data_IF_280828789937
#
_entry.id   IF_280828789937
#
_cell.length_a   1.000
_cell.length_b   1.000
_cell.length_c   1.000
_cell.angle_alpha   90.00
_cell.angle_beta   90.00
_cell.angle_gamma   90.00
#
_symmetry.space_group_name_H-M   'P 1'
#
loop_
_entity.id
_entity.type
_entity.pdbx_description
1 polymer ?
#
# COMPACT_ATOMS: atom_id res chain seq x y z
N UNK A 1 -16.05 -15.01 11.79
CA UNK A 1 -16.76 -16.07 10.96
C UNK A 1 -15.98 -15.87 9.62
N UNK A 2 -16.10 -14.99 8.82
CA UNK A 2 -16.12 -14.66 7.57
C UNK A 2 -14.41 -14.70 7.41
N UNK A 3 -13.53 -13.88 8.20
CA UNK A 3 -12.46 -14.23 8.24
C UNK A 3 -11.16 -15.03 8.14
N UNK A 4 -11.76 -16.15 9.17
CA UNK A 4 -11.28 -17.51 9.56
C UNK A 4 -11.35 -18.33 8.50
N UNK A 5 -12.61 -18.29 7.48
CA UNK A 5 -12.83 -18.75 5.80
C UNK A 5 -11.67 -18.32 5.47
N UNK A 6 -11.60 -16.75 5.05
CA UNK A 6 -10.83 -16.68 3.90
C UNK A 6 -9.39 -16.81 4.20
N UNK A 7 -8.60 -17.00 5.12
CA UNK A 7 -7.59 -17.43 5.75
C UNK A 7 -7.16 -19.10 6.01
N UNK A 8 -8.12 -20.25 5.56
CA UNK A 8 -8.50 -21.44 5.46
C UNK A 8 -8.36 -21.54 3.68
N UNK A 9 -8.92 -20.88 3.06
CA UNK A 9 -8.84 -20.66 1.96
C UNK A 9 -7.60 -20.19 1.45
N UNK A 10 -6.92 -19.13 1.62
CA UNK A 10 -5.74 -18.64 1.46
C UNK A 10 -4.80 -19.43 1.88
N UNK A 11 -4.52 -20.29 2.72
CA UNK A 11 -3.79 -21.60 3.15
C UNK A 11 -3.78 -22.66 2.15
N UNK A 12 -5.21 -22.73 1.44
CA UNK A 12 -5.20 -24.26 0.46
C UNK A 12 -4.60 -23.66 -0.70
N UNK A 13 -4.98 -22.20 -1.39
CA UNK A 13 -4.07 -21.81 -2.60
C UNK A 13 -2.72 -21.84 -2.29
N UNK A 14 -2.27 -21.41 -1.44
CA UNK A 14 -0.77 -21.68 -1.23
C UNK A 14 -0.34 -22.93 -0.84
N UNK A 15 -0.56 -23.77 -0.60
CA UNK A 15 -0.36 -25.55 -0.43
C UNK A 15 -0.56 -25.59 -1.95
N UNK A 16 -1.67 -25.49 -2.69
CA UNK A 16 -1.58 -26.08 -4.43
C UNK A 16 -0.42 -25.48 -4.94
N UNK A 17 -0.61 -24.05 -4.71
CA UNK A 17 0.61 -23.05 -5.97
C UNK A 17 1.82 -23.93 -5.36
N UNK A 18 2.57 -23.96 -4.24
CA UNK A 18 3.97 -24.25 -3.97
C UNK A 18 3.92 -26.40 -4.24
N UNK A 19 2.87 -26.75 -3.70
CA UNK A 19 2.99 -28.35 -4.88
C UNK A 19 3.14 -28.12 -5.94
N UNK A 20 2.74 -27.66 -7.00
CA UNK A 20 2.79 -27.61 -7.98
C UNK A 20 4.33 -26.47 -8.83
N UNK A 21 4.44 -25.93 -7.73
CA UNK A 21 5.94 -25.66 -8.26
C UNK A 21 7.09 -26.18 -7.97
N UNK A 22 7.06 -26.85 -6.51
CA UNK A 22 8.12 -27.88 -6.34
C UNK A 22 8.03 -29.57 -7.21
N UNK A 23 6.67 -29.41 -7.93
CA UNK A 23 6.61 -30.33 -8.56
C UNK A 23 6.78 -30.62 -9.95
N UNK A 24 6.55 -29.72 -10.93
CA UNK A 24 6.78 -28.84 -12.07
C UNK A 24 7.66 -29.05 -12.50
N UNK A 25 9.08 -28.45 -12.71
CA UNK A 25 10.10 -27.87 -13.11
C UNK A 25 11.26 -27.49 -11.43
N UNK A 26 11.61 -27.84 -10.59
CA UNK A 26 12.11 -26.91 -9.32
C UNK A 26 13.66 -26.96 -9.66
N UNK A 27 13.98 -25.45 -9.44
CA UNK A 27 15.57 -24.67 -9.68
C UNK A 27 16.14 -26.07 -9.04
N UNK A 28 17.91 -26.13 -9.40
CA UNK A 28 18.93 -26.90 -9.02
C UNK A 28 18.90 -27.00 -7.18
N UNK A 29 18.50 -26.02 -6.18
CA UNK A 29 18.30 -25.74 -5.05
C UNK A 29 17.44 -26.86 -4.21
N UNK A 30 16.22 -26.54 -5.12
CA UNK A 30 14.77 -27.29 -4.69
C UNK A 30 14.92 -28.90 -4.80
N UNK A 31 15.54 -28.98 -6.16
CA UNK A 31 15.60 -30.79 -6.79
C UNK A 31 16.24 -31.19 -5.27
N UNK A 32 17.06 -31.16 -4.88
CA UNK A 32 18.05 -32.02 -3.75
C UNK A 32 17.14 -32.38 -2.49
N UNK A 33 15.84 -30.99 -1.66
CA UNK A 33 14.98 -32.03 -1.04
C UNK A 33 14.00 -31.09 -1.65
N UNK A 34 12.76 -31.52 -1.73
CA UNK A 34 11.67 -31.20 -2.53
C UNK A 34 10.48 -30.75 -1.04
N UNK A 35 10.91 -31.75 0.15
CA UNK A 35 10.06 -31.60 1.08
C UNK A 35 10.51 -30.35 1.78
N UNK A 36 12.01 -29.80 2.01
CA UNK A 36 12.30 -29.03 3.08
C UNK A 36 12.17 -28.00 2.03
N UNK A 37 12.06 -27.55 0.75
CA UNK A 37 12.04 -26.66 0.02
C UNK A 37 9.80 -26.35 0.01
N UNK A 38 9.54 -27.54 0.39
CA UNK A 38 7.66 -26.79 0.63
C UNK A 38 7.67 -26.81 2.03
N UNK A 39 7.78 -27.35 2.98
CA UNK A 39 7.81 -26.41 4.14
C UNK A 39 8.90 -25.37 4.58
N UNK A 40 9.65 -24.86 3.91
CA UNK A 40 9.86 -23.33 4.35
C UNK A 40 9.29 -22.29 3.57
N UNK A 41 8.84 -22.97 2.09
CA UNK A 41 7.69 -21.61 1.09
C UNK A 41 6.30 -21.64 1.89
N UNK A 42 6.31 -22.71 2.51
CA UNK A 42 4.66 -22.34 3.37
C UNK A 42 5.06 -22.12 4.67
N UNK A 43 6.16 -22.31 5.38
CA UNK A 43 6.13 -21.01 6.76
C UNK A 43 6.73 -19.82 6.42
N UNK A 44 7.09 -19.31 5.25
CA UNK A 44 7.13 -18.13 4.34
C UNK A 44 5.82 -17.55 4.32
N UNK A 45 5.41 -17.87 3.22
CA UNK A 45 4.15 -17.67 2.95
C UNK A 45 3.09 -17.57 4.20
N UNK A 46 2.81 -18.49 5.08
CA UNK A 46 2.57 -18.17 6.87
C UNK A 46 2.82 -16.90 7.51
N UNK A 47 4.12 -16.88 7.36
CA UNK A 47 4.27 -15.51 8.13
C UNK A 47 3.99 -14.69 7.97
N UNK A 48 3.90 -14.24 6.34
CA UNK A 48 2.97 -13.08 5.64
C UNK A 48 1.56 -12.77 6.13
N UNK A 49 1.09 -13.79 6.59
CA UNK A 49 -0.27 -14.00 6.91
C UNK A 49 -0.22 -13.54 7.95
N UNK A 50 0.39 -14.31 8.89
CA UNK A 50 1.12 -13.43 10.55
C UNK A 50 1.26 -12.02 11.18
N UNK A 51 2.11 -11.83 9.93
CA UNK A 51 2.38 -10.00 9.74
C UNK A 51 0.81 -9.62 9.55
N UNK A 52 0.38 -9.89 8.31
CA UNK A 52 -0.88 -9.01 8.53
C UNK A 52 -1.76 -8.91 9.42
N UNK A 53 -1.78 -10.11 9.97
CA UNK A 53 -2.82 -10.22 11.23
C UNK A 53 -2.19 -9.10 12.94
N UNK A 54 -1.13 -9.50 12.51
CA UNK A 54 -0.23 -8.32 13.59
C UNK A 54 -0.48 -7.15 13.25
N UNK A 55 -0.53 -6.29 12.16
CA UNK A 55 -1.05 -5.24 11.74
C UNK A 55 -2.80 -4.84 11.59
N UNK A 56 -3.26 -6.12 12.25
CA UNK A 56 -4.60 -6.03 12.97
C UNK A 56 -5.00 -4.17 13.57
N UNK A 57 -6.08 -3.55 12.57
CA UNK A 57 -6.61 -2.61 13.18
C UNK A 57 -5.78 -1.05 12.81
N UNK A 58 -5.42 -0.69 11.19
CA UNK A 58 -5.68 0.88 10.90
C UNK A 58 -6.85 1.26 11.75
N UNK A 59 -7.02 1.41 12.87
CA UNK A 59 -8.13 2.65 13.23
C UNK A 59 -8.87 3.35 12.32
N UNK A 60 -9.96 3.49 11.80
CA UNK A 60 -10.55 4.10 10.98
C UNK A 60 -10.53 5.27 10.79
N UNK A 61 -10.48 5.77 12.66
CA UNK A 61 -10.09 7.25 13.21
C UNK A 61 -8.73 8.05 12.32
N UNK A 62 -7.48 6.92 12.25
CA UNK A 62 -6.48 7.26 11.47
C UNK A 62 -6.47 7.53 10.00
N UNK A 63 -7.24 6.50 9.31
CA UNK A 63 -7.84 7.01 7.97
C UNK A 63 -8.38 8.05 7.61
N UNK A 64 -9.97 8.20 8.48
CA UNK A 64 -10.19 9.20 8.43
C UNK A 64 -10.11 10.82 8.44
N UNK A 65 -8.85 10.81 9.59
CA UNK A 65 -8.23 11.93 10.45
C UNK A 65 -6.83 12.35 8.95
N UNK A 66 -6.48 11.44 8.19
CA UNK A 66 -5.65 11.82 7.01
C UNK A 66 -5.96 11.68 6.06
N UNK A 67 -7.48 11.86 5.92
CA UNK A 67 -8.41 12.43 4.37
C UNK A 67 -8.98 13.54 4.76
N UNK A 68 -9.77 13.99 6.24
CA UNK A 68 -9.92 14.64 6.17
C UNK A 68 -8.98 16.38 6.50
N UNK A 69 -7.84 15.58 7.13
CA UNK A 69 -6.45 16.78 6.78
C UNK A 69 -5.62 17.37 5.55
N UNK A 70 -5.98 16.20 4.79
CA UNK A 70 -5.33 16.13 3.41
C UNK A 70 -6.78 17.04 2.76
N UNK A 71 -8.06 16.65 2.59
CA UNK A 71 -8.81 17.96 2.12
C UNK A 71 -8.83 19.19 2.80
N UNK A 72 -8.79 19.19 3.95
CA UNK A 72 -8.65 20.57 4.67
C UNK A 72 -7.03 21.08 4.12
N UNK A 73 -6.54 20.77 4.52
CA UNK A 73 -4.94 20.97 3.86
C UNK A 73 -5.00 22.11 2.15
N UNK A 74 -5.69 20.86 1.01
CA UNK A 74 -6.20 21.34 0.22
C UNK A 74 -6.97 22.27 -0.54
N UNK A 75 -7.63 22.88 0.37
CA UNK A 75 -8.46 23.52 0.33
C UNK A 75 -8.47 24.75 1.27
N UNK A 76 -7.20 24.92 1.97
CA UNK A 76 -6.39 26.09 2.66
C UNK A 76 -5.52 26.39 1.82
N UNK A 77 -5.30 25.54 1.55
CA UNK A 77 -3.73 25.56 0.28
C UNK A 77 -4.56 26.48 -0.70
N UNK A 78 -5.67 26.10 -1.28
CA UNK A 78 -6.32 26.96 -2.61
C UNK A 78 -7.01 28.40 -2.26
N UNK A 79 -7.40 28.65 -0.74
CA UNK A 79 -8.21 29.33 -0.29
C UNK A 79 -6.96 30.71 0.05
N UNK A 80 -6.08 29.93 0.35
CA UNK A 80 -4.59 31.19 0.32
C UNK A 80 -3.98 31.30 -1.21
N UNK A 81 -3.97 30.76 -2.19
CA UNK A 81 -3.38 31.29 -3.33
C UNK A 81 -4.90 32.27 -4.01
N UNK A 82 -5.94 31.87 -3.69
CA UNK A 82 -7.28 33.29 -3.95
C UNK A 82 -6.86 34.31 -2.95
N UNK A 83 -6.54 34.21 -1.72
CA UNK A 83 -6.08 35.24 -1.26
C UNK A 83 -5.05 36.50 -1.22
N UNK A 84 -3.91 35.74 -2.20
CA UNK A 84 -2.43 36.07 -2.77
C UNK A 84 -2.68 36.48 -3.80
N UNK A 85 -3.78 35.87 -5.09
CA UNK A 85 -3.96 36.64 -5.91
C UNK A 85 -3.66 38.35 -5.89
N UNK A 86 -4.42 38.99 -6.12
CA UNK A 86 -4.39 39.87 -5.84
C UNK A 86 -2.83 41.29 -5.32
N UNK A 87 -2.45 40.38 -4.65
CA UNK A 87 -1.20 40.74 -4.08
C UNK A 87 -0.06 40.64 -5.10
N UNK A 88 0.25 39.51 -5.71
CA UNK A 88 1.02 38.84 -6.52
C UNK A 88 0.99 39.68 -7.60
N UNK A 89 -0.53 39.72 -8.28
CA UNK A 89 -0.98 40.37 -9.95
C UNK A 89 -0.45 41.59 -9.48
N UNK A 90 -0.49 42.51 -8.51
CA UNK A 90 0.19 43.86 -8.63
C UNK A 90 1.66 44.10 -8.32
N UNK A 91 2.59 43.01 -8.39
CA UNK A 91 3.79 43.56 -8.88
C UNK A 91 4.67 43.13 -9.97
N UNK A 92 5.37 43.71 -10.25
CA UNK A 92 6.57 43.43 -11.46
C UNK A 92 6.73 42.62 -11.82
N UNK A 93 7.10 41.09 -10.80
CA UNK A 93 7.38 40.13 -11.11
C UNK A 93 5.66 39.11 -10.81
N UNK A 94 4.69 39.41 -10.72
CA UNK A 94 3.66 39.11 -10.57
C UNK A 94 3.60 37.37 -11.61
N UNK A 95 3.77 37.89 -12.66
CA UNK A 95 3.23 36.85 -13.90
C UNK A 95 4.46 35.49 -14.11
N UNK A 96 5.46 35.95 -13.37
CA UNK A 96 6.21 34.90 -13.57
C UNK A 96 5.64 33.52 -12.02
N UNK A 97 5.26 34.66 -11.00
CA UNK A 97 5.00 33.65 -9.85
C UNK A 97 3.96 32.72 -10.02
N UNK A 98 2.62 33.66 -10.85
CA UNK A 98 1.39 32.85 -11.44
C UNK A 98 2.01 32.18 -12.23
N UNK A 99 2.47 32.22 -13.25
CA UNK A 99 3.06 30.90 -14.39
C UNK A 99 3.68 29.53 -13.05
N UNK A 100 4.46 29.56 -12.02
CA UNK A 100 5.06 28.44 -11.04
C UNK A 100 3.50 27.60 -10.46
N UNK A 101 3.22 28.91 -10.14
CA UNK A 101 2.05 28.33 -8.80
C UNK A 101 0.54 27.98 -9.74
N UNK A 102 0.25 27.68 -11.16
CA UNK A 102 -0.43 27.00 -12.08
C UNK A 102 -0.16 26.19 -12.66
N UNK A 103 1.17 26.12 -12.72
CA UNK A 103 1.96 24.61 -13.27
C UNK A 103 1.68 23.56 -12.21
N UNK A 104 1.71 23.77 -10.85
CA UNK A 104 1.38 22.42 -9.94
C UNK A 104 -0.25 22.90 -9.20
#
# INVERSE_FOLDING_TARGET
MLLISIRVLYAFVCAGAIATFVSSNPPSPVDQSPLLAFVLLMILTQAVTCLDLLIGRKRIELVSAIYFGLLVGVLLSFLLKLALDPVISKTPWGEGVVMITTLT
#
